data_IF_279075839114
#
_entry.id   IF_279075839114
#
_cell.length_a   1.000
_cell.length_b   1.000
_cell.length_c   1.000
_cell.angle_alpha   90.00
_cell.angle_beta   90.00
_cell.angle_gamma   90.00
#
_symmetry.space_group_name_H-M   'P 1'
#
loop_
_entity.id
_entity.type
_entity.pdbx_description
1 polymer ?
#
# COMPACT_ATOMS: atom_id res chain seq x y z
N UNK A 1 -64.84 -16.45 19.26
CA UNK A 1 -63.86 -17.44 20.03
C UNK A 1 -62.76 -17.74 18.86
N UNK A 2 -61.25 -17.30 18.99
CA UNK A 2 -60.46 -17.87 20.17
C UNK A 2 -59.04 -18.22 20.10
N UNK A 3 -58.22 -17.36 20.47
CA UNK A 3 -56.56 -17.60 20.26
C UNK A 3 -55.98 -18.62 20.51
N UNK A 4 -54.90 -19.65 19.42
CA UNK A 4 -53.77 -19.77 20.31
C UNK A 4 -52.97 -19.78 19.19
N UNK A 5 -51.81 -19.27 19.70
CA UNK A 5 -50.90 -18.47 19.53
C UNK A 5 -49.44 -19.28 19.93
N UNK A 6 -48.12 -19.40 19.68
CA UNK A 6 -46.65 -19.77 20.41
C UNK A 6 -46.08 -20.19 19.05
N UNK A 7 -45.02 -19.26 19.09
CA UNK A 7 -43.31 -18.87 19.60
C UNK A 7 -43.11 -20.90 18.29
N UNK A 8 -41.87 -20.09 17.47
CA UNK A 8 -40.28 -19.82 17.97
C UNK A 8 -39.41 -20.48 17.76
N UNK A 9 -39.02 -20.44 16.75
CA UNK A 9 -37.23 -21.47 16.45
C UNK A 9 -36.22 -20.65 15.78
N UNK A 10 -35.47 -20.06 16.26
CA UNK A 10 -34.42 -19.17 15.59
C UNK A 10 -33.51 -20.33 15.29
N UNK A 11 -32.96 -20.81 14.18
CA UNK A 11 -32.00 -21.13 13.43
C UNK A 11 -30.80 -19.95 13.20
N UNK A 12 -30.20 -19.23 14.22
CA UNK A 12 -28.93 -18.24 13.79
C UNK A 12 -27.89 -18.93 13.53
N UNK A 13 -27.71 -19.36 11.99
CA UNK A 13 -26.55 -19.43 11.56
C UNK A 13 -25.42 -18.68 11.26
N UNK A 14 -25.34 -18.30 12.49
CA UNK A 14 -24.02 -17.14 12.82
C UNK A 14 -22.46 -17.41 12.67
N UNK A 15 -22.21 -18.32 12.29
CA UNK A 15 -20.77 -18.74 12.10
C UNK A 15 -19.93 -19.22 10.81
N UNK A 16 -20.69 -18.80 9.89
CA UNK A 16 -20.74 -18.79 8.77
C UNK A 16 -19.86 -17.43 7.70
N UNK A 17 -21.07 -16.74 8.33
CA UNK A 17 -21.13 -15.31 7.80
C UNK A 17 -20.28 -14.25 8.07
N UNK A 18 -19.69 -14.29 9.33
CA UNK A 18 -18.77 -13.69 9.92
C UNK A 18 -17.04 -13.72 9.92
N UNK A 19 -17.20 -15.08 9.65
CA UNK A 19 -15.31 -15.31 8.73
C UNK A 19 -15.41 -14.76 7.30
N UNK A 20 -16.50 -14.72 6.40
CA UNK A 20 -16.27 -14.21 5.10
C UNK A 20 -16.32 -12.75 5.14
N UNK A 21 -16.76 -11.86 5.94
CA UNK A 21 -16.82 -10.52 5.72
C UNK A 21 -15.42 -10.45 6.26
N UNK A 22 -14.12 -11.10 7.18
CA UNK A 22 -13.03 -10.56 7.51
C UNK A 22 -11.94 -10.78 6.28
N UNK A 23 -12.10 -10.81 4.87
CA UNK A 23 -11.08 -11.14 3.46
C UNK A 23 -11.44 -10.13 2.87
N UNK A 24 -12.57 -9.29 2.82
CA UNK A 24 -12.78 -8.03 1.90
C UNK A 24 -11.57 -7.48 1.16
N UNK A 25 -10.80 -7.10 0.64
CA UNK A 25 -10.10 -5.53 0.58
C UNK A 25 -10.99 -4.78 0.80
N UNK A 26 -10.67 -3.81 1.75
CA UNK A 26 -11.27 -2.40 2.09
C UNK A 26 -11.66 -1.64 1.41
N UNK A 27 -10.27 -1.46 0.03
CA UNK A 27 -10.33 -0.73 -0.76
C UNK A 27 -9.64 0.39 -0.51
N UNK A 28 -8.60 0.88 -1.79
CA UNK A 28 -7.91 1.74 -1.62
C UNK A 28 -7.89 2.96 -0.75
N UNK A 29 -9.01 3.93 -0.94
CA UNK A 29 -8.87 4.76 0.05
C UNK A 29 -8.90 4.77 1.54
N UNK A 30 -9.66 3.12 2.09
CA UNK A 30 -9.84 3.14 3.28
C UNK A 30 -8.30 2.43 3.57
N UNK A 31 -7.49 1.90 3.00
CA UNK A 31 -6.34 1.22 3.13
C UNK A 31 -5.49 2.66 3.34
N UNK A 32 -5.48 3.72 2.66
CA UNK A 32 -4.70 5.09 3.14
C UNK A 32 -5.01 5.63 4.16
N UNK A 33 -6.62 6.04 4.65
CA UNK A 33 -6.95 6.21 5.50
C UNK A 33 -6.48 5.52 7.15
N UNK A 34 -6.33 4.27 7.06
CA UNK A 34 -6.18 3.29 8.68
C UNK A 34 -4.07 3.72 7.96
N UNK A 35 -3.87 3.88 7.05
CA UNK A 35 -1.98 4.30 6.54
C UNK A 35 -2.33 5.45 7.63
N UNK A 36 -2.92 6.62 7.88
CA UNK A 36 -2.95 8.04 7.69
C UNK A 36 -3.13 8.01 9.53
N UNK A 37 -3.69 6.66 10.66
CA UNK A 37 -4.60 6.66 11.41
C UNK A 37 -3.24 6.91 12.40
N UNK A 38 -3.77 7.15 13.86
CA UNK A 38 -2.57 7.31 14.75
C UNK A 38 -2.67 6.39 15.94
N UNK A 39 -3.39 5.17 15.33
CA UNK A 39 -3.01 3.97 15.96
C UNK A 39 -1.90 3.01 15.13
N UNK A 40 -0.75 2.72 15.25
CA UNK A 40 0.33 2.00 14.97
C UNK A 40 -0.32 0.44 14.18
N UNK A 41 -1.18 -0.07 14.52
CA UNK A 41 -1.90 -0.82 14.21
C UNK A 41 -2.44 -1.44 13.02
N UNK A 42 -3.51 -0.06 12.77
CA UNK A 42 -3.93 0.27 11.99
C UNK A 42 -3.49 0.86 10.95
N UNK A 43 -2.49 1.54 11.49
CA UNK A 43 -1.46 1.93 9.50
C UNK A 43 -0.70 0.75 9.40
N UNK A 44 -0.26 -0.31 10.04
CA UNK A 44 0.30 -1.36 9.57
C UNK A 44 -0.75 -2.46 8.61
N UNK A 45 -1.71 -2.56 9.17
CA UNK A 45 -2.73 -3.23 8.47
C UNK A 45 -3.17 -2.46 7.08
N UNK A 46 -3.44 -1.20 7.14
CA UNK A 46 -3.44 -0.54 5.75
C UNK A 46 -2.37 -0.98 4.84
N UNK A 47 -1.37 -0.25 5.39
CA UNK A 47 0.01 -1.02 4.71
C UNK A 47 -0.24 -2.76 4.09
N UNK A 48 -0.32 -3.66 5.00
CA UNK A 48 -0.49 -4.76 4.50
C UNK A 48 -1.54 -5.68 3.12
N UNK A 49 -2.78 -4.65 3.74
CA UNK A 49 -3.77 -4.74 2.81
C UNK A 49 -3.57 -4.20 1.28
N UNK A 50 -2.83 -3.17 1.14
CA UNK A 50 -2.35 -2.60 -0.44
C UNK A 50 -1.17 -3.81 -1.03
N UNK A 51 -0.22 -3.44 -0.06
CA UNK A 51 0.94 -4.52 -0.31
C UNK A 51 0.61 -5.54 -1.60
N UNK A 52 0.08 -6.39 -1.07
CA UNK A 52 -0.15 -7.35 -2.55
C UNK A 52 -0.96 -6.98 -3.66
N UNK A 53 -1.40 -5.61 -3.81
CA UNK A 53 -2.14 -4.69 -4.83
C UNK A 53 -1.40 -3.98 -5.63
N UNK A 54 -0.70 -3.70 -4.65
CA UNK A 54 0.10 -2.43 -4.81
C UNK A 54 0.12 -2.03 -6.75
N UNK A 55 0.31 -3.19 -7.03
CA UNK A 55 0.14 -3.19 -8.77
C UNK A 55 -1.41 -2.75 -9.42
N UNK A 56 -2.17 -2.17 -8.82
CA UNK A 56 -3.32 -2.57 -9.08
C UNK A 56 -3.74 -0.86 -8.54
N UNK A 57 -2.95 -0.34 -8.07
CA UNK A 57 -3.03 1.17 -7.99
C UNK A 57 -2.13 1.82 -7.66
N UNK A 58 -1.00 1.91 -8.71
CA UNK A 58 0.27 2.27 -9.08
C UNK A 58 0.00 3.73 -9.71
N UNK A 59 -0.72 4.43 -9.98
CA UNK A 59 -1.39 5.38 -10.67
C UNK A 59 -1.67 6.44 -9.42
N UNK A 60 -2.67 5.76 -8.40
CA UNK A 60 -3.15 6.79 -7.42
C UNK A 60 -2.19 6.63 -6.19
N UNK A 61 -1.33 5.43 -5.93
CA UNK A 61 -0.20 6.01 -5.27
C UNK A 61 1.14 6.69 -5.81
N UNK A 62 1.26 7.09 -6.72
CA UNK A 62 2.08 7.81 -7.44
C UNK A 62 1.72 9.40 -7.26
N UNK A 63 0.07 9.28 -7.29
CA UNK A 63 -1.09 10.75 -6.99
C UNK A 63 -0.29 11.02 -5.70
N UNK A 64 -0.82 10.24 -5.00
CA UNK A 64 -0.93 10.14 -3.29
C UNK A 64 0.71 10.23 -2.81
N UNK A 65 1.78 10.38 -3.34
CA UNK A 65 3.14 10.06 -2.92
C UNK A 65 3.98 11.17 -3.03
N UNK A 66 3.54 12.43 -4.21
CA UNK A 66 3.68 13.62 -4.72
C UNK A 66 3.19 14.85 -3.79
N UNK A 67 1.66 14.17 -3.31
CA UNK A 67 0.47 15.31 -2.89
C UNK A 67 1.33 15.36 -0.72
N UNK A 68 1.66 13.93 -0.60
CA UNK A 68 2.07 13.36 1.00
C UNK A 68 2.98 14.16 1.38
N UNK A 69 2.72 15.15 2.45
CA UNK A 69 4.44 15.32 3.57
C UNK A 69 4.49 14.84 4.47
N UNK A 70 3.53 13.76 4.91
CA UNK A 70 4.15 12.80 6.28
C UNK A 70 5.43 12.14 5.81
N UNK A 71 6.28 12.48 6.52
CA UNK A 71 7.42 11.18 6.45
C UNK A 71 7.31 9.86 6.36
N UNK A 72 6.88 9.49 7.35
CA UNK A 72 6.42 8.20 7.69
C UNK A 72 5.79 7.46 6.67
N UNK A 73 4.70 8.30 6.10
CA UNK A 73 3.32 7.55 5.20
C UNK A 73 4.67 7.73 3.79
N UNK A 74 5.55 8.73 3.04
CA UNK A 74 5.86 8.71 2.18
C UNK A 74 7.21 7.64 1.77
N UNK A 75 7.73 7.30 2.99
CA UNK A 75 8.34 5.85 3.40
C UNK A 75 7.85 4.90 2.73
N UNK A 76 6.65 4.50 3.26
CA UNK A 76 5.72 3.30 3.17
C UNK A 76 5.00 3.59 1.54
N UNK A 77 4.76 4.11 1.17
CA UNK A 77 4.41 4.79 -0.57
C UNK A 77 5.34 4.62 -1.04
N UNK A 78 6.53 4.93 -0.88
CA UNK A 78 7.76 4.42 -1.63
C UNK A 78 7.90 3.01 -2.10
N UNK A 79 7.76 1.97 -0.37
CA UNK A 79 7.79 1.08 -0.55
C UNK A 79 6.89 0.13 -1.62
N UNK A 80 5.16 0.78 -1.17
CA UNK A 80 4.56 -0.28 -1.53
C UNK A 80 4.52 0.24 -3.54
N UNK A 81 5.30 0.92 -4.09
CA UNK A 81 5.38 1.31 -5.35
C UNK A 81 6.83 0.68 -5.69
N UNK A 82 7.40 0.14 -4.99
CA UNK A 82 8.89 -0.47 -5.28
C UNK A 82 7.98 -2.04 -5.43
N UNK A 83 7.17 -2.57 -4.37
CA UNK A 83 6.40 -3.98 -4.64
C UNK A 83 5.94 -3.50 -5.65
N UNK A 84 4.55 -2.74 -6.16
CA UNK A 84 3.97 -2.80 -7.70
C UNK A 84 5.35 -3.11 -8.89
N UNK A 85 6.45 -3.07 -8.68
CA UNK A 85 7.47 -2.92 -9.74
C UNK A 85 6.53 -2.75 -10.99
N UNK A 86 6.11 -1.65 -11.07
CA UNK A 86 5.94 -0.69 -12.87
C UNK A 86 6.71 -0.02 -12.91
N UNK A 87 7.10 -0.70 -14.37
CA UNK A 87 7.63 0.86 -14.71
C UNK A 87 7.21 1.99 -14.94
N UNK A 88 6.18 2.45 -14.69
CA UNK A 88 5.83 3.82 -14.75
C UNK A 88 6.30 4.41 -13.29
N UNK A 89 6.65 3.70 -12.19
CA UNK A 89 7.59 4.42 -10.76
C UNK A 89 9.06 4.59 -11.11
N UNK A 90 9.43 4.36 -12.56
CA UNK A 90 10.83 4.78 -12.87
C UNK A 90 11.36 6.24 -12.27
N UNK A 91 10.33 7.61 -13.08
CA UNK A 91 11.15 8.61 -13.13
C UNK A 91 10.77 9.17 -11.58
N UNK A 92 9.95 8.72 -10.52
CA UNK A 92 9.64 8.82 -9.65
C UNK A 92 10.93 8.32 -8.43
N UNK A 93 11.29 7.10 -8.53
CA UNK A 93 12.43 6.73 -7.98
C UNK A 93 13.95 7.47 -8.44
N UNK A 94 14.03 8.00 -9.90
CA UNK A 94 14.77 8.29 -10.38
C UNK A 94 15.10 9.62 -9.86
N UNK A 95 13.97 10.34 -9.54
CA UNK A 95 13.72 11.80 -8.87
C UNK A 95 14.71 11.68 -7.23
N UNK A 96 14.13 10.41 -6.65
CA UNK A 96 14.55 10.60 -5.39
C UNK A 96 15.87 10.00 -4.91
N UNK A 97 16.66 9.37 -6.00
CA UNK A 97 18.04 8.86 -5.83
C UNK A 97 18.83 10.16 -5.39
N UNK A 98 18.94 11.48 -5.92
CA UNK A 98 19.25 12.69 -4.98
C UNK A 98 18.99 13.27 -3.92
N UNK A 99 17.96 12.37 -3.58
CA UNK A 99 17.22 13.41 -2.29
C UNK A 99 18.14 13.84 -1.12
N UNK A 100 17.89 14.77 -0.28
CA UNK A 100 18.95 14.88 0.99
C UNK A 100 18.81 14.23 2.10
N UNK A 101 16.81 13.79 1.94
CA UNK A 101 16.61 12.61 2.81
C UNK A 101 16.80 11.11 2.62
N UNK A 102 17.92 10.61 3.29
CA UNK A 102 18.44 9.24 3.28
C UNK A 102 17.25 8.37 3.09
N UNK A 103 16.41 8.24 3.66
CA UNK A 103 15.69 7.35 4.01
C UNK A 103 14.41 7.08 2.60
N UNK A 104 14.42 8.28 1.72
CA UNK A 104 14.21 8.59 0.50
C UNK A 104 15.01 7.84 -0.33
N UNK A 105 16.03 8.54 -0.27
CA UNK A 105 17.12 7.85 -1.22
C UNK A 105 17.32 6.18 -1.27
N UNK A 106 16.96 5.74 0.29
CA UNK A 106 16.78 4.47 0.17
C UNK A 106 16.18 3.21 -0.32
N UNK A 107 14.86 4.00 -0.44
CA UNK A 107 13.52 3.19 -0.96
C UNK A 107 13.92 3.62 -2.36
N UNK A 108 14.10 4.72 -3.09
CA UNK A 108 14.09 5.13 -4.42
C UNK A 108 15.41 3.97 -4.98
N UNK A 109 16.58 3.41 -4.29
CA UNK A 109 17.28 2.95 -4.67
C UNK A 109 16.94 1.49 -4.86
N UNK A 110 16.28 0.88 -3.60
CA UNK A 110 15.38 -0.57 -3.33
C UNK A 110 14.61 -0.20 -4.86
N UNK A 111 13.64 0.67 -4.93
CA UNK A 111 12.71 0.69 -5.77
C UNK A 111 13.17 0.27 -7.28
N UNK A 112 14.17 1.10 -7.55
CA UNK A 112 15.21 0.66 -8.95
C UNK A 112 15.81 -0.66 -9.37
N UNK A 113 16.28 -0.88 -8.15
CA UNK A 113 16.76 -2.55 -7.90
C UNK A 113 15.50 -3.35 -8.32
N UNK A 114 14.24 -2.83 -7.55
CA UNK A 114 13.44 -4.33 -7.76
C UNK A 114 12.57 -4.32 -9.22
N UNK A 115 11.93 -2.57 -9.86
CA UNK A 115 11.79 -3.09 -11.24
C UNK A 115 12.87 -3.56 -12.15
N UNK A 116 14.52 -3.84 -12.11
CA UNK A 116 15.69 -4.78 -12.60
C UNK A 116 15.14 -4.10 -13.96
N UNK A 117 14.70 -2.76 -14.32
CA UNK A 117 15.20 -2.72 -16.36
C UNK A 117 16.65 -2.24 -16.43
N UNK A 118 16.60 -2.33 -17.61
CA UNK A 118 18.02 -2.13 -18.12
C UNK A 118 18.33 -0.34 -17.95
N UNK A 119 17.07 0.44 -18.29
CA UNK A 119 17.47 1.89 -17.01
C UNK A 119 17.52 2.04 -15.84
N UNK A 120 17.07 1.15 -14.81
CA UNK A 120 17.27 1.58 -13.58
C UNK A 120 18.45 0.66 -13.31
N UNK A 121 19.03 0.19 -14.16
CA UNK A 121 20.65 -0.80 -13.19
C UNK A 121 21.31 0.25 -13.88
N UNK A 122 21.13 0.64 -14.92
CA UNK A 122 22.39 1.85 -15.97
C UNK A 122 22.26 3.57 -14.99
N UNK A 123 21.01 3.58 -14.67
CA UNK A 123 20.85 4.72 -13.28
C UNK A 123 21.59 4.57 -12.21
N UNK A 124 21.67 3.49 -11.20
CA UNK A 124 21.99 2.85 -10.10
C UNK A 124 23.38 2.55 -10.16
N UNK A 125 23.97 2.23 -11.39
CA UNK A 125 25.58 2.23 -11.81
C UNK A 125 26.62 3.55 -11.92
N UNK A 126 25.46 4.48 -12.42
CA UNK A 126 25.83 5.93 -12.58
C UNK A 126 25.94 6.40 -11.20
N UNK A 127 25.01 6.53 -10.21
CA UNK A 127 25.13 7.31 -9.32
C UNK A 127 25.72 6.62 -8.31
N UNK A 128 26.52 5.52 -7.79
CA UNK A 128 27.93 4.69 -7.46
C UNK A 128 29.01 5.36 -7.93
N UNK A 129 29.24 6.06 -9.13
CA UNK A 129 30.65 6.40 -9.41
C UNK A 129 30.50 7.79 -9.11
N UNK A 130 31.53 8.51 -8.53
CA UNK A 130 32.50 9.22 -7.93
C UNK A 130 32.24 10.13 -9.35
N UNK A 131 31.94 11.53 -9.59
CA UNK A 131 32.34 12.44 -10.75
C UNK A 131 33.26 12.40 -11.38
#
# INVERSE_FOLDING_TARGET
>A
MGQTGGRAGSGWSGGAVVSEMKNQFPGFKRCMAMMRSRDPHEQEDGFHWLLPRAGDHVDELIDTFILEDDHGLRCWLLELLGEAKSAKCFDLFAAHLSSSDQSLRSWAVRGLEMLNTKPARTLLWKAKLPD
#
